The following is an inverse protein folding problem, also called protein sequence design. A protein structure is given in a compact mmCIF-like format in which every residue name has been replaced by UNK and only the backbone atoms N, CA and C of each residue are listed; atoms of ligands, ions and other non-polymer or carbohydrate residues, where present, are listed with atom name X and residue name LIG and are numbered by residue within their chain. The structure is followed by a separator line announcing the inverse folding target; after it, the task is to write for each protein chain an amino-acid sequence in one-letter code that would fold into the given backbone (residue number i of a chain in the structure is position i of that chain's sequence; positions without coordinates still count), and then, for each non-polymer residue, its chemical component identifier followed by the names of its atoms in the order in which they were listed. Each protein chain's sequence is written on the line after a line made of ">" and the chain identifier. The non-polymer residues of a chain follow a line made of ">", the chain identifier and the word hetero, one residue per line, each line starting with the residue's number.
data_IF_631966088238
#
_entry.id   IF_631966088238
#
_cell.length_a   1.000
_cell.length_b   1.000
_cell.length_c   1.000
_cell.angle_alpha   90.00
_cell.angle_beta   90.00
_cell.angle_gamma   90.00
#
_symmetry.space_group_name_H-M   'P 1'
#
loop_
_entity.id
_entity.type
_entity.pdbx_description
1 polymer ?
#
# COMPACT_ATOMS: atom_id res chain seq x y z
N UNK A 1 14.00 9.46 12.71
CA UNK A 1 14.64 8.65 12.61
C UNK A 1 14.05 7.57 11.98
N UNK A 2 13.56 6.75 11.05
CA UNK A 2 13.22 5.95 10.49
C UNK A 2 12.55 5.50 9.10
N UNK A 3 11.49 4.71 8.68
CA UNK A 3 11.16 4.89 7.37
C UNK A 3 11.29 5.55 6.46
N UNK A 4 11.58 5.98 5.08
CA UNK A 4 11.30 7.29 4.29
C UNK A 4 9.93 7.23 3.44
N UNK A 5 9.19 7.80 3.37
CA UNK A 5 7.71 7.85 2.57
C UNK A 5 8.30 8.73 1.23
N UNK A 6 8.37 8.06 -0.06
CA UNK A 6 8.86 9.17 -1.58
C UNK A 6 7.85 9.36 -1.90
N UNK A 7 7.41 10.01 -2.43
CA UNK A 7 5.95 10.18 -3.70
C UNK A 7 6.13 10.12 -4.68
N UNK A 8 5.83 9.78 -5.50
CA UNK A 8 5.98 10.85 -7.13
C UNK A 8 5.26 10.27 -8.43
N UNK A 9 4.37 11.06 -9.10
CA UNK A 9 3.57 11.12 -9.99
C UNK A 9 4.21 10.68 -11.47
N UNK A 10 4.04 10.06 -12.44
CA UNK A 10 4.01 9.67 -13.52
C UNK A 10 3.23 10.64 -14.32
N UNK A 11 3.68 10.36 -15.94
CA UNK A 11 2.69 11.38 -17.22
C UNK A 11 1.61 11.10 -17.46
N UNK A 12 1.00 9.92 -16.59
CA UNK A 12 -0.20 9.35 -16.98
C UNK A 12 -1.39 9.58 -15.48
N UNK A 13 -0.47 10.25 -14.73
CA UNK A 13 -1.73 10.63 -13.48
C UNK A 13 -1.25 9.52 -12.02
N UNK A 14 -0.37 8.74 -12.72
CA UNK A 14 -0.54 7.59 -11.59
C UNK A 14 0.81 8.38 -10.21
N UNK A 15 -0.31 7.99 -9.34
CA UNK A 15 0.79 8.16 -8.14
C UNK A 15 1.50 7.05 -7.20
N UNK A 16 2.80 7.24 -7.09
CA UNK A 16 3.21 6.23 -6.57
C UNK A 16 4.26 6.35 -5.06
N UNK A 17 4.45 5.61 -4.57
CA UNK A 17 5.38 5.98 -2.88
C UNK A 17 6.16 4.90 -3.00
N UNK A 18 7.67 5.11 -2.75
CA UNK A 18 8.17 4.15 -1.93
C UNK A 18 8.75 4.57 -0.47
N UNK A 19 8.62 2.96 0.37
CA UNK A 19 8.92 2.85 1.47
C UNK A 19 10.28 2.14 1.77
N UNK A 20 10.81 3.19 2.23
CA UNK A 20 12.50 2.71 3.00
C UNK A 20 13.56 2.16 1.67
N UNK A 21 13.21 3.40 0.54
CA UNK A 21 14.19 3.24 -1.03
C UNK A 21 13.62 1.77 -1.54
N UNK A 22 13.06 1.41 -1.24
CA UNK A 22 12.21 0.01 -2.06
C UNK A 22 11.80 0.60 -3.08
N UNK A 23 11.43 -0.87 -4.23
CA UNK A 23 10.44 -0.58 -5.34
C UNK A 23 9.36 0.61 -4.85
N UNK A 24 8.58 1.42 -6.26
CA UNK A 24 8.16 2.06 -5.98
C UNK A 24 6.59 0.83 -6.43
N UNK A 25 5.59 1.27 -5.48
CA UNK A 25 4.01 0.51 -5.67
C UNK A 25 2.63 1.97 -5.70
N UNK A 26 1.82 1.63 -6.11
CA UNK A 26 0.62 2.75 -6.65
C UNK A 26 0.20 3.04 -4.81
N UNK A 27 0.36 4.17 -4.90
CA UNK A 27 -0.10 4.60 -3.14
C UNK A 27 -1.45 4.58 -2.77
N UNK A 28 -2.25 3.85 -3.72
CA UNK A 28 -3.44 3.21 -3.19
C UNK A 28 -3.35 1.50 -1.96
N UNK A 29 -2.17 0.80 -2.64
CA UNK A 29 -1.54 -0.19 -1.87
C UNK A 29 -1.39 0.37 -0.24
N UNK A 30 -0.76 1.22 -0.20
CA UNK A 30 -0.14 2.16 1.10
C UNK A 30 -1.57 2.54 1.63
N UNK A 31 -2.42 3.40 0.94
CA UNK A 31 -3.58 3.69 1.58
C UNK A 31 -4.27 2.56 2.37
N UNK A 32 -4.63 1.61 1.58
CA UNK A 32 -4.94 0.19 1.80
C UNK A 32 -4.48 -0.16 3.21
N UNK A 33 -3.69 -0.03 3.09
CA UNK A 33 -2.83 -1.42 4.56
C UNK A 33 -2.98 0.09 5.56
N UNK A 34 -2.82 1.00 5.73
CA UNK A 34 -2.70 1.75 6.60
C UNK A 34 -4.19 2.07 7.41
N UNK A 35 -5.54 1.80 6.56
CA UNK A 35 -6.96 1.67 7.62
C UNK A 35 -7.88 1.94 6.02
N UNK A 36 -7.70 2.57 4.74
CA UNK A 36 -8.89 2.81 4.33
C UNK A 36 -9.15 1.31 3.31
N UNK A 37 -9.74 0.23 4.12
CA UNK A 37 -9.51 -0.95 3.65
C UNK A 37 -10.06 -1.17 2.07
N UNK A 38 -10.67 -0.66 1.59
CA UNK A 38 -11.97 -0.77 0.30
C UNK A 38 -12.01 0.47 -0.68
N UNK A 39 -12.43 0.49 -1.61
CA UNK A 39 -11.95 1.68 -2.53
C UNK A 39 -12.79 2.58 -2.52
N UNK A 40 -14.44 2.35 -1.85
CA UNK A 40 -15.19 3.28 -1.27
C UNK A 40 -14.41 4.86 -0.12
N UNK A 41 -14.25 3.77 0.51
CA UNK A 41 -13.76 4.46 1.99
C UNK A 41 -12.72 5.68 1.26
N UNK A 42 -11.61 5.01 0.35
CA UNK A 42 -10.48 5.77 -0.51
C UNK A 42 -11.13 6.90 -0.80
N UNK A 43 -12.03 6.90 -1.72
CA UNK A 43 -12.66 7.80 -2.52
C UNK A 43 -13.62 8.83 -2.38
N UNK A 44 -14.13 8.13 -0.51
CA UNK A 44 -14.87 9.09 0.51
C UNK A 44 -13.97 10.22 0.64
N UNK A 45 -12.80 9.93 0.89
CA UNK A 45 -11.57 10.23 1.58
C UNK A 45 -10.86 11.49 0.61
N UNK A 46 -10.55 11.08 -0.41
CA UNK A 46 -9.74 11.81 -1.85
C UNK A 46 -10.94 12.37 -2.73
N UNK A 47 -12.34 11.71 -2.46
CA UNK A 47 -12.70 12.42 -3.94
C UNK A 47 -12.78 11.44 -5.32
N UNK A 48 -13.68 11.72 -6.06
CA UNK A 48 -13.61 10.76 -7.75
C UNK A 48 -12.24 11.95 -8.30
N UNK A 49 -11.31 11.90 -7.91
CA UNK A 49 -10.07 12.76 -8.68
C UNK A 49 -9.79 11.70 -9.99
N UNK A 50 -9.16 12.19 -10.83
CA UNK A 50 -8.45 11.80 -12.18
C UNK A 50 -6.91 10.43 -11.29
N UNK A 51 -6.35 11.37 -10.71
CA UNK A 51 -5.27 10.77 -10.16
C UNK A 51 -5.62 9.85 -9.33
N UNK A 52 -6.29 9.73 -8.54
CA UNK A 52 -6.95 8.59 -7.47
C UNK A 52 -7.27 7.31 -8.53
N UNK A 53 -8.45 7.80 -9.18
CA UNK A 53 -9.25 6.23 -9.92
C UNK A 53 -7.66 5.94 -10.53
N UNK A 54 -6.91 6.49 -11.83
CA UNK A 54 -5.91 6.20 -12.64
C UNK A 54 -4.53 5.21 -11.26
N UNK A 55 -4.43 5.37 -10.40
CA UNK A 55 -3.47 5.12 -9.31
C UNK A 55 -4.80 3.77 -8.65
N UNK A 56 -5.79 3.60 -8.75
CA UNK A 56 -6.16 2.63 -8.10
C UNK A 56 -6.08 1.35 -9.82
N UNK A 57 -6.36 1.87 -10.62
CA UNK A 57 -6.69 1.32 -12.08
C UNK A 57 -5.15 0.29 -12.70
N UNK A 58 -3.90 0.70 -11.46
CA UNK A 58 -2.84 0.49 -11.54
C UNK A 58 -2.18 -0.43 -10.75
N UNK A 59 -2.88 -0.36 -9.30
CA UNK A 59 -2.63 -1.25 -7.94
C UNK A 59 -2.70 -2.96 -8.64
N UNK A 60 -3.23 -3.25 -8.88
CA UNK A 60 -3.70 -4.79 -8.75
C UNK A 60 -4.22 -5.34 -8.13
N UNK A 61 -4.63 -4.56 -6.72
CA UNK A 61 -5.39 -5.15 -5.65
C UNK A 61 -6.80 -5.98 -5.49
N UNK A 62 -7.19 -5.53 -6.77
CA UNK A 62 -9.12 -6.34 -6.55
C UNK A 62 -8.56 -7.39 -7.35
N UNK A 63 -7.82 -7.74 -7.98
CA UNK A 63 -7.59 -8.44 -9.06
C UNK A 63 -6.97 -9.70 -7.93
N UNK A 64 -6.22 -9.64 -7.55
CA UNK A 64 -5.87 -10.40 -6.55
C UNK A 64 -6.41 -10.65 -4.96
N UNK A 65 -7.18 -9.93 -4.59
CA UNK A 65 -8.25 -10.51 -3.65
C UNK A 65 -9.29 -11.07 -4.15
N UNK A 66 -9.89 -11.03 -4.92
CA UNK A 66 -10.59 -11.74 -5.92
C UNK A 66 -9.79 -13.13 -6.08
N UNK A 67 -8.84 -13.34 -6.96
CA UNK A 67 -7.77 -14.47 -6.81
C UNK A 67 -8.04 -15.14 -6.12
N UNK A 68 -7.21 -14.61 -4.70
CA UNK A 68 -6.75 -15.23 -3.56
C UNK A 68 -8.18 -15.04 -2.97
N UNK A 69 -9.42 -15.42 -2.84
CA UNK A 69 -10.79 -14.99 -2.04
C UNK A 69 -10.12 -14.58 -0.96
N UNK A 70 -10.04 -12.92 -1.13
CA UNK A 70 -9.44 -12.45 0.11
C UNK A 70 -9.27 -11.55 0.09
N UNK A 71 -9.52 -9.94 1.00
CA UNK A 71 -9.84 -8.88 1.35
C UNK A 71 -8.78 -8.16 0.51
N UNK A 72 -9.29 -6.45 -0.03
CA UNK A 72 -8.12 -5.98 -0.34
C UNK A 72 -7.66 -5.59 0.60
N UNK A 73 -7.66 -4.93 1.65
CA UNK A 73 -6.38 -4.94 2.65
C UNK A 73 -5.66 -5.92 3.34
N UNK A 74 -5.79 -7.40 3.32
CA UNK A 74 -5.28 -8.24 3.19
C UNK A 74 -3.86 -8.23 2.52
N UNK A 75 -4.22 -8.26 0.97
CA UNK A 75 -3.59 -8.10 -0.50
C UNK A 75 -2.86 -7.08 -0.63
N UNK A 76 -3.32 -5.84 -0.19
CA UNK A 76 -2.79 -4.71 -0.11
C UNK A 76 -1.02 -4.76 0.95
N UNK A 77 -1.78 -5.49 2.33
CA UNK A 77 -0.41 -5.62 3.64
C UNK A 77 0.52 -6.29 2.79
N UNK A 78 0.01 -7.53 2.00
CA UNK A 78 0.86 -8.90 1.62
C UNK A 78 1.99 -8.16 0.51
N UNK A 79 1.33 -7.02 -0.04
CA UNK A 79 2.01 -6.62 -1.62
C UNK A 79 3.17 -5.45 -0.91
N UNK A 80 3.09 -5.17 -0.02
CA UNK A 80 3.81 -4.03 0.65
C UNK A 80 4.85 -5.15 1.60
N UNK A 81 4.63 -6.15 2.29
CA UNK A 81 5.21 -7.21 2.70
C UNK A 81 6.80 -7.74 1.97
N UNK A 82 5.15 -8.20 0.69
CA UNK A 82 6.55 -9.14 -0.23
C UNK A 82 7.61 -7.83 -1.20
N UNK A 83 7.53 -6.77 -1.24
CA UNK A 83 8.25 -5.24 -1.54
C UNK A 83 9.64 -4.99 -0.69
N UNK A 84 8.67 -5.31 0.65
CA UNK A 84 9.81 -4.66 1.79
C UNK A 84 11.22 -6.19 1.99
N UNK A 85 10.25 -7.26 2.28
CA UNK A 85 11.03 -8.62 2.08
C UNK A 85 10.58 -9.64 0.69
N UNK A 86 11.73 -9.43 -0.34
CA UNK A 86 11.41 -10.37 -1.35
C UNK A 86 12.21 -11.92 -1.10
N UNK A 87 11.04 -12.79 -0.79
CA UNK A 87 11.56 -14.17 -1.02
C UNK A 87 10.62 -14.90 0.72
N UNK A 88 10.76 -14.18 1.42
CA UNK A 88 9.47 -14.59 2.55
C UNK A 88 7.96 -14.53 1.84
N UNK A 89 7.58 -15.61 2.59
CA UNK A 89 5.83 -15.81 2.01
C UNK A 89 5.02 -15.31 2.68
N UNK A 90 4.34 -14.42 2.56
CA UNK A 90 3.72 -13.15 3.25
C UNK A 90 2.14 -13.72 3.62
N UNK A 91 2.59 -13.68 4.93
CA UNK A 91 1.32 -13.78 6.05
C UNK A 91 1.02 -12.51 6.64
N UNK A 92 -0.46 -12.48 6.37
CA UNK A 92 -1.07 -11.20 7.12
C UNK A 92 -0.71 -10.86 8.08
N UNK A 93 -0.59 -11.83 9.40
CA UNK A 93 -0.08 -10.93 10.32
C UNK A 93 1.50 -10.50 10.38
N UNK A 94 2.15 -11.07 9.93
CA UNK A 94 3.56 -10.77 9.46
C UNK A 94 3.91 -9.44 9.01
N UNK A 95 2.88 -9.38 7.95
CA UNK A 95 2.78 -7.91 7.64
C UNK A 95 2.21 -6.73 7.94
N UNK A 96 1.14 -6.84 8.75
CA UNK A 96 0.85 -6.05 9.56
C UNK A 96 1.67 -5.81 10.43
N UNK A 97 2.19 -6.42 11.98
CA UNK A 97 3.67 -6.60 12.16
C UNK A 97 4.59 -5.62 11.74
N UNK A 98 4.74 -5.57 10.33
CA UNK A 98 5.72 -4.81 10.06
C UNK A 98 5.07 -3.61 9.60
N UNK A 99 4.51 -3.11 9.38
CA UNK A 99 3.54 -2.12 9.12
C UNK A 99 3.73 -1.09 10.25
N UNK A 100 3.25 -1.75 11.23
CA UNK A 100 3.44 -1.17 12.70
C UNK A 100 4.48 -1.00 13.07
N UNK A 101 5.55 -1.65 12.82
CA UNK A 101 7.29 -1.01 13.59
C UNK A 101 7.70 -0.37 12.46
N UNK A 102 7.00 0.03 11.17
CA UNK A 102 7.93 0.98 10.17
C UNK A 102 7.30 2.11 10.48
N UNK A 103 5.80 2.60 10.86
CA UNK A 103 5.49 3.51 11.13
C UNK A 103 4.61 4.39 12.89
N UNK A 104 4.43 3.23 12.77
CA UNK A 104 3.30 3.45 14.27
C UNK A 104 4.03 3.11 15.66
N UNK A 105 5.49 2.44 15.51
CA UNK A 105 6.39 1.89 17.01
C UNK A 105 7.45 3.20 17.36
N UNK A 106 6.92 4.27 17.94
CA UNK A 106 7.75 5.27 18.56
C UNK A 106 8.79 4.95 18.77
N UNK A 107 9.29 3.69 19.20
CA UNK A 107 11.09 3.36 19.25
C UNK A 107 11.50 3.35 17.72
N UNK A 108 11.24 3.10 17.16
CA UNK A 108 11.88 2.49 15.48
C UNK A 108 11.20 3.98 14.68
N UNK A 109 10.40 5.05 14.44
CA UNK A 109 9.94 6.38 13.88
C UNK A 109 9.86 7.31 15.11
N UNK A 110 11.05 8.42 14.94
CA UNK A 110 10.68 9.42 15.13
C UNK A 110 10.24 10.52 14.08
#
# INVERSE_FOLDING_TARGET
>A
RGAWLEYESDINDVLYVRIDKNRKIPVTVLIRALGPGNDAEILNMFGENEMILNTMAKDGIAELAEKNHTTLYEEALKEIYCKLRPGDPPLVESAKTLINNLFFDARRYD
#
